data_IF_972438485950
#
_entry.id   IF_972438485950
#
_cell.length_a   1.000
_cell.length_b   1.000
_cell.length_c   1.000
_cell.angle_alpha   90.00
_cell.angle_beta   90.00
_cell.angle_gamma   90.00
#
_symmetry.space_group_name_H-M   'P 1'
#
loop_
_entity.id
_entity.type
_entity.pdbx_description
1 polymer ?
#
# COMPACT_ATOMS: atom_id res chain seq x y z
N UNK A 1 16.44 19.67 -8.01
CA UNK A 1 15.47 19.70 -6.64
C UNK A 1 16.03 19.96 -5.46
N UNK A 2 14.58 20.33 -4.99
CA UNK A 2 14.87 21.51 -4.02
C UNK A 2 15.88 20.12 -2.80
N UNK A 3 16.70 21.46 -1.84
CA UNK A 3 17.13 20.76 -0.48
C UNK A 3 16.73 19.84 -0.12
N UNK A 4 16.78 18.86 0.92
CA UNK A 4 15.93 18.32 2.09
C UNK A 4 16.38 19.25 3.35
N UNK A 5 15.47 20.22 3.71
CA UNK A 5 15.45 20.88 4.87
C UNK A 5 16.60 19.81 6.09
N UNK A 6 17.16 20.73 6.94
CA UNK A 6 17.94 19.79 8.31
C UNK A 6 17.02 20.39 9.26
N UNK A 7 16.19 19.33 9.85
CA UNK A 7 15.67 19.51 10.74
C UNK A 7 16.17 18.66 11.81
N UNK A 8 16.01 18.52 13.21
CA UNK A 8 16.09 17.45 14.25
C UNK A 8 15.36 16.40 14.02
N UNK A 9 15.95 15.57 14.68
CA UNK A 9 14.72 14.29 14.65
C UNK A 9 14.16 13.96 16.13
N UNK A 10 12.74 13.58 16.12
CA UNK A 10 12.03 13.61 17.25
C UNK A 10 12.20 12.50 18.07
N UNK A 11 12.46 12.83 19.31
CA UNK A 11 12.81 11.85 20.28
C UNK A 11 12.24 10.62 20.64
N UNK A 12 10.82 11.11 20.46
CA UNK A 12 9.55 10.07 21.22
C UNK A 12 8.38 9.56 20.42
N UNK A 13 8.16 8.59 20.35
CA UNK A 13 7.35 8.51 19.27
C UNK A 13 5.67 8.80 19.99
N UNK A 14 4.94 8.59 18.69
CA UNK A 14 3.68 9.39 18.44
C UNK A 14 2.59 8.72 19.11
N UNK A 15 1.54 9.14 19.63
CA UNK A 15 0.85 9.99 20.06
C UNK A 15 1.01 11.26 20.23
N UNK A 16 1.78 11.36 21.46
CA UNK A 16 1.58 12.71 22.88
C UNK A 16 2.98 13.39 22.51
N UNK A 17 3.37 13.43 21.23
CA UNK A 17 4.60 14.36 20.77
C UNK A 17 5.42 14.79 21.43
N UNK A 18 5.77 14.50 22.92
CA UNK A 18 6.74 15.12 23.58
C UNK A 18 7.77 16.73 23.57
N UNK A 19 7.99 16.33 22.35
CA UNK A 19 9.14 17.04 21.48
C UNK A 19 8.47 18.43 20.70
N UNK A 20 7.01 18.35 20.50
CA UNK A 20 6.89 19.65 20.43
C UNK A 20 6.56 20.83 21.16
N UNK A 21 7.23 21.80 21.10
CA UNK A 21 7.23 23.47 22.23
C UNK A 21 5.57 23.46 22.78
N UNK A 22 5.66 23.95 23.73
CA UNK A 22 4.54 24.08 24.32
C UNK A 22 3.97 25.40 23.79
N UNK A 23 4.86 25.82 23.17
CA UNK A 23 3.92 27.09 22.40
C UNK A 23 3.89 26.48 20.61
N UNK A 24 2.90 26.87 20.36
CA UNK A 24 2.78 26.63 18.57
C UNK A 24 3.81 27.22 17.60
N UNK A 25 4.34 28.56 18.26
CA UNK A 25 4.94 29.51 18.00
C UNK A 25 6.18 29.44 18.28
N UNK A 26 6.53 28.33 18.72
CA UNK A 26 7.50 28.31 19.03
C UNK A 26 8.48 26.74 18.47
N UNK A 27 7.80 26.29 17.54
CA UNK A 27 7.82 25.74 16.02
C UNK A 27 8.34 25.70 15.21
N UNK A 28 10.17 25.43 14.74
CA UNK A 28 10.61 26.32 13.89
C UNK A 28 9.90 26.65 12.43
N UNK A 29 9.80 27.44 11.96
CA UNK A 29 8.46 28.12 10.82
C UNK A 29 8.95 27.42 9.57
N UNK A 30 10.47 27.27 9.65
CA UNK A 30 10.75 25.93 8.17
C UNK A 30 10.67 24.60 8.48
N UNK A 31 9.92 24.52 9.87
CA UNK A 31 9.42 22.81 9.82
C UNK A 31 8.13 22.45 9.56
N UNK A 32 7.14 23.29 9.79
CA UNK A 32 5.75 23.09 9.58
C UNK A 32 5.18 21.82 10.08
N UNK A 33 5.63 21.67 11.21
CA UNK A 33 5.27 20.60 11.72
C UNK A 33 4.11 20.01 11.80
N UNK A 34 3.39 19.08 11.17
CA UNK A 34 1.54 19.09 11.75
C UNK A 34 1.24 18.68 13.13
N UNK A 35 2.05 17.48 13.40
CA UNK A 35 1.47 17.09 14.63
C UNK A 35 1.77 18.57 16.11
N UNK A 36 2.80 19.35 15.53
CA UNK A 36 3.32 20.09 16.77
C UNK A 36 1.45 21.60 16.68
N UNK A 37 1.75 21.83 15.30
CA UNK A 37 1.39 23.15 15.06
C UNK A 37 0.25 23.25 14.48
N UNK A 38 -0.19 22.24 13.59
CA UNK A 38 -1.44 22.08 12.28
C UNK A 38 -0.61 22.01 10.98
N UNK A 39 0.80 22.90 10.96
CA UNK A 39 0.92 23.11 9.71
C UNK A 39 0.65 22.29 8.32
N UNK A 40 0.14 22.68 7.35
CA UNK A 40 -0.02 21.67 6.05
C UNK A 40 0.30 22.92 5.30
N UNK A 41 1.51 22.20 4.23
CA UNK A 41 2.35 22.59 3.40
C UNK A 41 0.91 22.57 2.10
N UNK A 42 1.68 24.04 1.12
CA UNK A 42 0.77 24.08 -0.15
C UNK A 42 0.82 23.21 -0.65
N UNK A 43 1.33 22.04 -0.91
CA UNK A 43 1.13 20.99 -1.76
C UNK A 43 0.71 19.70 -0.97
N UNK A 44 0.06 19.63 0.28
CA UNK A 44 -0.53 18.59 1.01
C UNK A 44 -1.80 18.88 0.59
N UNK A 45 -2.69 17.55 0.54
CA UNK A 45 -3.73 17.24 0.46
C UNK A 45 -4.64 17.07 2.06
N UNK A 46 -5.12 18.43 2.38
CA UNK A 46 -6.06 18.67 3.38
C UNK A 46 -7.78 18.64 3.25
N UNK A 47 -7.87 19.21 2.18
CA UNK A 47 -9.41 19.02 1.96
C UNK A 47 -9.80 18.69 0.31
N UNK A 48 -10.83 18.96 -0.17
CA UNK A 48 -11.53 18.26 -1.37
C UNK A 48 -11.62 20.02 -1.81
N UNK A 49 -11.12 20.16 -2.82
CA UNK A 49 -11.82 21.56 -3.75
C UNK A 49 -12.89 21.80 -3.48
N UNK A 50 -13.53 20.61 -4.17
CA UNK A 50 -15.44 20.83 -4.36
C UNK A 50 -16.06 20.68 -3.49
N UNK A 51 -17.32 21.59 -3.13
CA UNK A 51 -17.99 21.43 -1.84
C UNK A 51 -18.78 19.98 -2.03
N UNK A 52 -19.25 19.94 -0.72
CA UNK A 52 -19.58 18.56 -0.56
C UNK A 52 -19.07 17.05 -0.65
N UNK A 53 -18.17 17.40 -1.72
CA UNK A 53 -17.11 16.22 -1.86
C UNK A 53 -16.74 15.82 -0.46
N UNK A 54 -16.43 13.96 -0.25
CA UNK A 54 -15.67 13.73 1.04
C UNK A 54 -15.00 12.74 0.46
N UNK A 55 -13.58 13.10 0.67
CA UNK A 55 -12.65 12.14 0.37
C UNK A 55 -12.61 11.18 1.92
N UNK A 56 -13.30 9.95 1.60
CA UNK A 56 -13.67 8.84 2.93
C UNK A 56 -12.15 7.80 1.95
N UNK A 57 -11.45 7.86 3.50
CA UNK A 57 -10.17 7.14 4.04
C UNK A 57 -10.42 6.40 5.00
N UNK A 58 -9.46 4.90 4.99
CA UNK A 58 -9.21 4.10 5.84
C UNK A 58 -8.15 4.15 6.23
N UNK A 59 -6.93 3.80 7.44
CA UNK A 59 -5.82 3.79 7.47
C UNK A 59 -5.51 2.22 8.47
N UNK A 60 -4.07 1.80 7.88
CA UNK A 60 -3.74 0.83 8.89
C UNK A 60 -3.82 -0.47 8.84
N UNK A 61 -5.07 -0.81 7.28
CA UNK A 61 -4.92 -2.11 6.54
C UNK A 61 -4.06 -2.50 5.95
N UNK A 62 -4.28 -3.25 5.51
CA UNK A 62 -5.15 -4.64 5.63
C UNK A 62 -5.06 -5.54 6.04
N UNK A 63 -6.17 -5.85 6.64
CA UNK A 63 -6.78 -6.40 8.08
C UNK A 63 -7.55 -7.88 7.98
N UNK A 64 -7.78 -8.73 8.79
CA UNK A 64 -8.72 -9.50 9.13
C UNK A 64 -10.17 -8.93 8.96
N UNK A 65 -10.64 -7.63 8.83
CA UNK A 65 -11.52 -7.26 8.67
C UNK A 65 -12.07 -6.34 7.80
N UNK A 66 -11.23 -6.19 7.30
CA UNK A 66 -10.88 -4.97 5.87
C UNK A 66 -12.03 -5.78 4.98
N UNK A 67 -11.81 -6.85 4.83
CA UNK A 67 -13.03 -7.74 4.12
C UNK A 67 -14.74 -7.27 4.24
N UNK A 68 -14.73 -6.96 5.52
CA UNK A 68 -15.94 -6.64 5.96
C UNK A 68 -16.56 -5.52 6.09
N UNK A 69 -15.39 -4.65 5.80
CA UNK A 69 -15.58 -3.20 5.40
C UNK A 69 -16.17 -3.16 4.07
N UNK A 70 -15.33 -3.55 3.26
CA UNK A 70 -15.18 -3.58 1.44
C UNK A 70 -16.88 -4.16 1.34
N UNK A 71 -17.03 -5.30 2.21
CA UNK A 71 -18.43 -5.65 1.78
C UNK A 71 -19.54 -4.20 2.30
N UNK A 72 -19.65 -3.99 3.69
CA UNK A 72 -19.96 -2.54 3.22
C UNK A 72 -20.15 -1.65 2.43
N UNK A 73 -18.87 -1.06 2.13
CA UNK A 73 -18.70 -0.16 1.09
C UNK A 73 -19.57 -0.01 -0.25
N UNK A 74 -19.52 -1.89 -0.88
CA UNK A 74 -20.20 -2.31 -2.17
C UNK A 74 -21.32 -2.00 -1.70
N UNK A 75 -22.02 -2.64 -0.44
CA UNK A 75 -24.03 -2.21 -0.59
C UNK A 75 -23.85 -0.81 -0.44
N UNK A 76 -23.22 0.40 0.00
CA UNK A 76 -22.98 1.54 -0.19
C UNK A 76 -23.16 2.07 -1.53
N UNK A 77 -22.22 1.10 -2.33
CA UNK A 77 -21.93 2.23 -4.07
C UNK A 77 -21.19 3.03 -3.52
N UNK A 78 -20.31 3.17 -2.71
CA UNK A 78 -19.38 4.07 -2.21
C UNK A 78 -17.93 2.94 -2.06
N UNK A 79 -16.76 4.17 -3.43
CA UNK A 79 -15.67 3.51 -3.40
C UNK A 79 -14.40 4.73 -2.21
N UNK A 80 -13.47 4.37 -2.12
CA UNK A 80 -12.41 5.07 -0.98
C UNK A 80 -11.43 4.93 -1.46
N UNK A 81 -10.11 5.45 -0.67
CA UNK A 81 -9.15 5.00 -0.88
C UNK A 81 -8.25 4.79 0.44
N UNK A 82 -7.88 3.32 0.60
CA UNK A 82 -7.13 2.67 1.55
C UNK A 82 -5.65 3.42 1.99
N UNK A 83 -4.97 3.55 2.69
CA UNK A 83 -3.66 3.71 2.92
C UNK A 83 -3.06 2.92 3.86
N UNK A 84 -2.44 2.18 3.12
CA UNK A 84 -1.72 0.78 3.65
C UNK A 84 -0.40 0.34 3.99
N UNK A 85 -0.24 -0.26 5.55
CA UNK A 85 0.87 -0.43 5.80
C UNK A 85 1.20 -1.84 5.21
N UNK A 86 2.65 -1.57 4.43
CA UNK A 86 3.65 -2.60 4.06
C UNK A 86 3.52 -3.81 4.93
N UNK A 87 3.78 -3.84 5.73
CA UNK A 87 4.00 -5.31 6.64
C UNK A 87 2.74 -5.96 6.40
N UNK A 88 1.30 -5.43 6.59
CA UNK A 88 0.30 -5.59 6.59
C UNK A 88 -0.14 -6.09 5.22
N UNK A 89 0.33 -5.74 4.05
CA UNK A 89 0.36 -6.38 2.95
C UNK A 89 0.90 -7.44 2.58
N UNK A 90 2.13 -7.55 3.32
CA UNK A 90 2.53 -8.72 2.96
C UNK A 90 2.07 -9.84 3.73
N UNK A 91 1.03 -9.83 4.81
CA UNK A 91 -0.36 -11.03 5.89
C UNK A 91 -0.75 -10.94 5.05
N UNK A 92 -1.95 -9.81 4.17
CA UNK A 92 -3.19 -9.91 3.52
C UNK A 92 -3.22 -9.32 2.11
N UNK A 93 -2.54 -10.32 1.57
CA UNK A 93 -1.71 -9.72 -0.11
C UNK A 93 -3.74 -10.08 -0.82
N UNK A 94 -4.86 -10.85 -0.41
CA UNK A 94 -5.87 -11.10 -1.00
C UNK A 94 -6.32 -10.06 -0.89
N UNK A 95 -6.40 -9.69 0.24
CA UNK A 95 -7.28 -8.50 0.55
C UNK A 95 -6.64 -7.35 0.11
N UNK A 96 -5.85 -7.17 0.09
CA UNK A 96 -5.27 -5.91 -0.81
C UNK A 96 -5.46 -5.88 -2.54
N UNK A 97 -5.69 -7.62 -3.19
CA UNK A 97 -5.88 -7.39 -4.82
C UNK A 97 -7.77 -7.30 -4.39
N UNK A 98 -8.39 -7.51 -3.55
CA UNK A 98 -9.69 -7.30 -3.40
C UNK A 98 -10.11 -5.93 -3.10
N UNK A 99 -9.46 -4.97 -2.71
CA UNK A 99 -9.69 -3.45 -2.42
C UNK A 99 -9.60 -2.90 -3.76
N UNK A 100 -8.54 -3.42 -4.93
CA UNK A 100 -8.12 -3.03 -5.98
C UNK A 100 -9.67 -3.40 -6.93
N UNK A 101 -10.09 -4.83 -7.47
CA UNK A 101 -10.64 -5.01 -7.50
C UNK A 101 -12.10 -4.56 -7.71
N UNK A 102 -12.38 -4.64 -6.51
CA UNK A 102 -13.39 -3.66 -6.08
C UNK A 102 -13.96 -2.25 -6.37
N UNK A 103 -12.48 -1.32 -6.93
CA UNK A 103 -12.55 -0.30 -7.45
C UNK A 103 -12.55 0.77 -6.57
N UNK A 104 -11.73 0.70 -5.45
CA UNK A 104 -10.70 1.36 -4.17
C UNK A 104 -9.71 1.29 -4.90
N UNK A 105 -8.57 2.87 -3.92
CA UNK A 105 -7.55 3.36 -4.55
C UNK A 105 -6.73 3.16 -3.25
N UNK A 106 -5.68 2.17 -3.75
CA UNK A 106 -4.56 2.57 -2.88
C UNK A 106 -3.26 3.73 -2.22
N UNK A 107 -3.67 3.81 -1.27
CA UNK A 107 -2.29 5.26 -0.88
C UNK A 107 -1.16 4.16 -0.04
N UNK A 108 0.43 4.85 0.73
CA UNK A 108 0.85 4.14 1.14
C UNK A 108 0.97 4.85 2.53
N UNK A 109 1.03 3.64 3.35
CA UNK A 109 1.11 4.08 4.67
C UNK A 109 2.42 3.30 6.04
N UNK A 110 3.13 3.57 4.73
CA UNK A 110 4.62 3.28 5.26
C UNK A 110 5.02 1.65 5.40
N UNK A 111 5.89 1.38 5.74
CA UNK A 111 6.41 -0.43 5.77
C UNK A 111 5.53 -0.63 7.01
N UNK A 112 5.98 0.66 8.75
CA UNK A 112 6.18 -0.34 9.70
C UNK A 112 5.28 0.59 10.53
N UNK A 113 4.55 1.52 10.00
CA UNK A 113 3.91 2.41 10.73
C UNK A 113 4.71 3.28 11.61
N UNK A 114 5.40 3.54 11.81
CA UNK A 114 6.91 4.59 11.71
C UNK A 114 6.01 5.95 12.01
N UNK A 115 6.59 6.93 13.08
CA UNK A 115 6.78 8.00 13.14
C UNK A 115 7.69 8.98 12.54
N UNK A 116 7.29 9.47 11.01
CA UNK A 116 8.32 9.75 10.50
C UNK A 116 9.23 11.22 10.67
N UNK A 117 8.94 11.70 11.73
CA UNK A 117 10.05 12.85 11.94
C UNK A 117 11.48 12.28 13.15
N UNK A 118 10.60 11.32 13.80
CA UNK A 118 11.75 10.39 14.26
C UNK A 118 13.00 9.84 14.34
N UNK A 119 12.56 9.51 12.07
CA UNK A 119 14.04 9.04 11.63
C UNK A 119 14.50 9.71 11.08
N UNK A 120 15.56 8.86 10.84
CA UNK A 120 16.82 9.24 10.05
C UNK A 120 15.90 9.67 8.46
N UNK A 121 16.49 9.80 7.35
CA UNK A 121 16.59 10.59 6.02
C UNK A 121 16.35 8.82 5.31
N UNK A 122 17.77 8.57 5.74
CA UNK A 122 17.69 6.89 4.54
C UNK A 122 16.50 5.83 5.63
N UNK A 123 16.17 5.84 6.58
CA UNK A 123 14.85 5.10 7.19
C UNK A 123 13.40 5.68 6.93
N UNK A 124 13.30 6.96 6.45
CA UNK A 124 12.12 7.66 5.79
C UNK A 124 12.20 6.89 4.45
N UNK A 125 13.07 6.81 3.44
CA UNK A 125 13.39 5.98 2.21
C UNK A 125 12.75 5.13 2.66
N UNK A 126 13.65 3.96 3.40
CA UNK A 126 13.09 2.57 3.37
C UNK A 126 11.91 2.53 3.88
N UNK A 127 11.13 2.77 4.38
CA UNK A 127 9.93 3.13 5.66
C UNK A 127 8.94 3.31 3.63
N UNK A 128 9.17 4.15 3.03
CA UNK A 128 8.66 4.42 1.85
C UNK A 128 8.47 3.36 0.50
N UNK A 129 9.81 2.48 0.68
CA UNK A 129 10.50 2.01 -0.90
C UNK A 129 10.03 0.40 -0.29
N UNK A 130 9.91 -0.05 0.84
CA UNK A 130 9.84 -1.09 1.41
C UNK A 130 8.05 -1.52 1.28
N UNK A 131 7.77 0.06 2.00
CA UNK A 131 6.18 -0.27 1.69
C UNK A 131 5.72 0.18 -0.05
N UNK A 132 6.41 0.78 -0.56
CA UNK A 132 5.60 0.80 -1.92
C UNK A 132 6.19 -0.66 -3.21
N UNK A 133 7.77 -1.11 -2.74
CA UNK A 133 7.97 -2.73 -2.96
C UNK A 133 6.57 -3.71 -2.97
N UNK A 134 6.28 -3.31 -1.98
CA UNK A 134 5.23 -4.55 -1.33
C UNK A 134 3.83 -4.43 -2.22
N UNK A 135 3.28 -3.15 -1.89
CA UNK A 135 2.16 -2.72 -2.63
C UNK A 135 2.27 -3.15 -4.61
N UNK A 136 3.09 -2.57 -5.13
CA UNK A 136 3.64 -3.04 -6.60
C UNK A 136 3.78 -4.31 -6.78
N UNK A 137 4.32 -5.21 -6.18
CA UNK A 137 4.79 -6.60 -6.32
C UNK A 137 3.16 -7.67 -6.44
N UNK A 138 2.36 -7.25 -5.48
CA UNK A 138 1.26 -7.75 -5.78
C UNK A 138 0.18 -7.26 -6.45
N UNK A 139 -0.29 -5.96 -6.56
CA UNK A 139 -0.88 -5.43 -7.47
C UNK A 139 -0.58 -4.64 -8.89
N UNK A 140 1.11 -4.60 -8.74
CA UNK A 140 1.52 -3.63 -10.26
C UNK A 140 1.09 -2.06 -10.07
N UNK A 141 0.73 -1.99 -9.27
CA UNK A 141 0.13 -0.41 -8.90
C UNK A 141 1.48 0.41 -8.08
N UNK A 142 1.78 1.60 -8.58
CA UNK A 142 2.71 2.77 -7.84
C UNK A 142 1.97 3.73 -7.53
N UNK A 143 2.03 3.72 -6.33
CA UNK A 143 1.09 4.51 -5.48
C UNK A 143 1.67 5.99 -5.66
N UNK A 144 0.52 6.95 -5.92
CA UNK A 144 0.88 8.51 -5.77
C UNK A 144 0.80 9.36 -4.73
N UNK A 145 0.16 8.38 -3.59
CA UNK A 145 -0.48 9.45 -2.29
C UNK A 145 0.13 8.26 -1.45
N UNK A 146 0.33 8.81 -0.25
CA UNK A 146 1.00 8.22 1.28
C UNK A 146 0.27 9.04 2.27
N UNK A 147 0.23 8.68 2.96
CA UNK A 147 -0.44 9.53 4.93
C UNK A 147 0.51 9.01 5.54
N UNK A 148 1.03 10.28 6.73
CA UNK A 148 2.17 9.93 7.18
C UNK A 148 1.36 9.10 8.33
N UNK A 149 2.00 7.65 9.14
CA UNK A 149 1.36 7.67 10.39
C UNK A 149 1.34 8.69 11.43
N UNK A 150 0.18 8.63 12.26
CA UNK A 150 -0.01 9.56 13.23
C UNK A 150 -0.32 10.79 12.62
N UNK A 151 -0.15 11.24 11.95
CA UNK A 151 -0.33 13.13 10.92
C UNK A 151 1.62 13.65 11.18
N UNK A 152 2.43 12.22 11.44
CA UNK A 152 3.60 12.67 11.42
C UNK A 152 4.42 13.37 10.66
N UNK A 153 4.39 14.30 10.10
CA UNK A 153 5.16 14.89 9.15
C UNK A 153 5.72 16.68 8.96
N UNK A 154 7.12 16.41 9.02
CA UNK A 154 7.30 18.04 8.69
C UNK A 154 8.33 18.33 7.32
N UNK A 155 8.48 19.48 7.24
CA UNK A 155 9.14 19.71 5.75
C UNK A 155 10.27 19.07 5.42
N UNK A 156 11.05 18.42 6.15
CA UNK A 156 12.06 17.31 5.90
C UNK A 156 11.72 16.38 5.41
N UNK A 157 10.56 15.69 6.23
CA UNK A 157 9.50 14.36 5.31
C UNK A 157 9.25 14.75 4.71
N UNK A 158 8.22 15.90 4.12
CA UNK A 158 7.74 16.14 2.66
C UNK A 158 8.68 16.27 1.78
N UNK A 159 9.58 16.94 2.19
CA UNK A 159 10.75 17.24 0.49
C UNK A 159 11.26 15.64 -0.13
N UNK A 160 11.66 14.88 1.04
CA UNK A 160 11.99 13.34 0.85
C UNK A 160 10.93 12.26 -0.06
N UNK A 161 9.65 12.68 0.58
CA UNK A 161 9.19 11.73 0.19
C UNK A 161 8.35 12.12 -1.26
N UNK A 162 8.44 13.69 -1.30
CA UNK A 162 7.97 14.46 -2.39
C UNK A 162 9.15 13.81 -3.58
N UNK A 163 10.41 14.21 -3.23
CA UNK A 163 11.40 13.63 -4.59
C UNK A 163 11.24 12.22 -5.32
N UNK A 164 10.66 11.33 -4.02
CA UNK A 164 10.26 9.64 -4.67
C UNK A 164 8.65 9.86 -5.56
N UNK A 165 7.93 11.12 -5.10
CA UNK A 165 6.40 11.32 -6.68
C UNK A 165 5.50 11.23 -5.46
N UNK A 166 5.72 11.24 -4.21
CA UNK A 166 4.35 11.30 -3.11
C UNK A 166 3.73 12.43 -2.95
N UNK A 167 2.53 12.16 -3.18
CA UNK A 167 1.81 13.38 -2.52
C UNK A 167 1.00 13.27 -1.10
N UNK A 168 1.55 14.03 0.25
CA UNK A 168 0.97 14.16 1.28
C UNK A 168 -0.38 14.08 1.44
N UNK A 169 -1.29 13.46 2.19
CA UNK A 169 -2.47 13.42 2.25
C UNK A 169 -2.64 13.40 3.72
N UNK A 170 -3.29 14.33 4.33
CA UNK A 170 -3.62 14.50 5.48
C UNK A 170 -5.52 14.47 5.49
N UNK A 171 -5.84 14.51 6.70
CA UNK A 171 -7.29 15.00 6.89
C UNK A 171 -7.62 16.16 7.50
N UNK A 172 -8.73 16.60 7.33
CA UNK A 172 -9.41 18.08 7.72
C UNK A 172 -9.78 17.93 9.30
N UNK A 173 -8.76 19.03 9.68
CA UNK A 173 -8.20 19.01 11.31
C UNK A 173 -10.07 18.38 11.81
N UNK A 174 -11.10 18.62 11.97
CA UNK A 174 -11.90 18.43 12.31
C UNK A 174 -12.84 17.14 12.11
N UNK A 175 -12.18 16.58 11.18
CA UNK A 175 -12.70 15.13 10.65
C UNK A 175 -11.50 13.79 10.98
N UNK A 176 -11.17 13.80 12.30
CA UNK A 176 -10.86 12.66 12.47
C UNK A 176 -12.18 11.77 13.56
N UNK A 177 -12.45 10.89 12.99
CA UNK A 177 -13.25 10.04 13.69
C UNK A 177 -13.21 9.25 15.17
N UNK A 178 -11.96 9.57 15.08
CA UNK A 178 -11.14 8.94 16.94
C UNK A 178 -11.39 6.96 16.92
N UNK A 179 -12.01 6.85 16.10
CA UNK A 179 -12.60 5.30 16.02
C UNK A 179 -11.39 4.36 16.74
N UNK A 180 -10.15 5.24 16.40
CA UNK A 180 -8.47 4.17 16.98
C UNK A 180 -8.99 3.88 18.57
N UNK A 181 -9.97 5.08 19.10
CA UNK A 181 -9.58 5.24 20.61
C UNK A 181 -10.91 3.87 21.05
N UNK A 182 -11.45 3.23 20.28
CA UNK A 182 -12.13 2.39 20.41
C UNK A 182 -11.53 1.08 21.23
N UNK A 183 -10.83 0.23 20.63
CA UNK A 183 -10.08 -1.25 20.49
C UNK A 183 -9.11 -0.32 21.99
N UNK A 184 -8.92 0.63 22.15
CA UNK A 184 -7.45 1.52 23.17
C UNK A 184 -8.39 1.39 24.85
N UNK A 185 -9.82 1.47 24.60
CA UNK A 185 -10.90 1.54 25.39
C UNK A 185 -11.01 2.67 26.33
N UNK A 186 -10.79 3.66 25.57
CA UNK A 186 -10.58 5.47 25.90
C UNK A 186 -11.66 6.29 25.13
N UNK A 187 -12.34 5.80 24.57
CA UNK A 187 -13.81 6.31 23.84
C UNK A 187 -14.77 5.07 23.44
N UNK A 188 -15.83 5.49 23.40
CA UNK A 188 -17.24 4.68 23.22
C UNK A 188 -17.75 4.47 21.77
N UNK A 189 -18.28 3.92 20.93
CA UNK A 189 -19.52 3.95 19.71
C UNK A 189 -20.10 5.69 19.85
N UNK A 190 -20.30 6.16 21.17
CA UNK A 190 -20.96 6.90 21.11
C UNK A 190 -20.62 8.04 21.28
N UNK A 191 -19.18 8.13 21.65
CA UNK A 191 -18.55 9.45 21.12
C UNK A 191 -17.80 10.00 20.19
N UNK A 192 -17.39 8.72 19.02
CA UNK A 192 -17.26 8.47 18.06
C UNK A 192 -18.50 9.13 16.94
N UNK A 193 -19.65 8.82 17.64
CA UNK A 193 -20.51 9.13 16.76
C UNK A 193 -20.56 10.87 17.01
N UNK A 194 -20.17 11.28 18.59
CA UNK A 194 -20.18 12.32 18.83
C UNK A 194 -19.97 13.07 18.26
N UNK A 195 -18.49 12.98 17.99
CA UNK A 195 -17.57 13.83 17.62
C UNK A 195 -17.45 13.88 15.79
N UNK A 196 -18.41 12.80 15.09
CA UNK A 196 -18.31 12.91 13.92
C UNK A 196 -19.54 13.81 13.78
N UNK A 197 -20.98 13.90 14.14
CA UNK A 197 -21.95 14.74 14.11
C UNK A 197 -21.38 16.32 14.25
N UNK A 198 -20.40 16.44 15.24
CA UNK A 198 -20.14 17.88 15.80
C UNK A 198 -18.94 18.24 14.22
N UNK A 199 -17.86 17.64 13.46
CA UNK A 199 -17.36 17.51 12.23
C UNK A 199 -18.59 17.70 11.24
N UNK A 200 -19.61 17.37 10.88
CA UNK A 200 -20.54 17.35 10.45
C UNK A 200 -21.66 18.72 10.45
N UNK A 201 -20.84 19.41 11.66
CA UNK A 201 -21.50 20.71 11.80
C UNK A 201 -20.99 21.57 11.08
N UNK A 202 -19.56 21.83 11.19
CA UNK A 202 -18.39 22.66 10.27
C UNK A 202 -18.95 22.72 8.85
N UNK A 203 -19.62 21.82 8.19
CA UNK A 203 -19.45 21.50 6.60
C UNK A 203 -20.21 22.85 5.94
N UNK A 204 -21.27 23.55 6.70
CA UNK A 204 -21.45 25.16 6.04
C UNK A 204 -21.11 26.08 6.10
N UNK A 205 -19.36 25.78 7.09
CA UNK A 205 -18.17 27.02 6.97
C UNK A 205 -17.05 26.51 6.02
N UNK A 206 -17.21 25.50 5.61
CA UNK A 206 -15.84 24.70 4.66
C UNK A 206 -15.95 25.54 3.22
N UNK A 207 -15.15 25.89 2.26
CA UNK A 207 -15.21 26.37 1.48
C UNK A 207 -14.55 25.30 0.60
N UNK A 208 -15.04 24.12 0.83
CA UNK A 208 -15.12 22.85 -0.05
C UNK A 208 -15.35 21.65 0.58
N UNK A 209 -14.70 20.49 0.05
CA UNK A 209 -15.16 19.29 0.98
C UNK A 209 -14.10 18.99 1.56
N UNK A 210 -14.44 17.67 2.52
CA UNK A 210 -13.92 17.08 3.32
C UNK A 210 -13.00 16.09 3.59
N UNK A 211 -11.73 15.76 4.30
CA UNK A 211 -11.33 14.55 4.17
C UNK A 211 -11.44 13.60 5.46
N UNK A 212 -11.77 12.81 5.63
CA UNK A 212 -11.85 11.71 7.20
C UNK A 212 -10.69 10.89 7.25
N UNK A 213 -10.30 10.93 8.83
CA UNK A 213 -9.39 9.35 9.21
C UNK A 213 -10.42 8.38 10.15
N UNK A 214 -10.44 7.61 9.41
CA UNK A 214 -11.19 6.12 9.97
C UNK A 214 -9.99 4.93 9.77
N UNK A 215 -10.14 3.81 10.52
CA UNK A 215 -9.21 2.42 10.32
C UNK A 215 -10.08 1.67 10.30
N UNK A 216 -9.32 0.68 8.85
CA UNK A 216 -9.98 -0.42 9.07
C UNK A 216 -8.93 -1.96 9.51
N UNK A 217 -8.42 -1.18 10.65
CA UNK A 217 -7.86 -2.37 11.52
C UNK A 217 -8.41 -3.40 12.51
N UNK A 218 -9.45 -2.74 13.06
CA UNK A 218 -10.01 -3.43 14.25
C UNK A 218 -11.40 -3.91 13.84
N UNK A 219 -12.52 -4.98 14.48
CA UNK A 219 -13.83 -4.98 14.49
C UNK A 219 -14.43 -3.81 14.92
N UNK A 220 -13.81 -3.25 16.18
CA UNK A 220 -14.56 -2.26 16.69
C UNK A 220 -14.72 -0.78 15.69
N UNK A 221 -13.62 -0.81 14.87
CA UNK A 221 -13.23 0.62 13.70
C UNK A 221 -14.55 -0.06 12.83
N UNK A 222 -14.31 -1.00 12.12
CA UNK A 222 -15.21 -1.56 11.31
C UNK A 222 -16.55 -1.54 11.60
N UNK A 223 -16.88 -1.43 13.02
CA UNK A 223 -18.46 -1.46 13.63
C UNK A 223 -18.82 -0.24 13.06
N UNK A 224 -18.17 0.94 13.10
CA UNK A 224 -18.84 2.50 13.45
C UNK A 224 -18.71 3.09 12.05
N UNK A 225 -18.01 2.53 10.88
CA UNK A 225 -17.72 2.67 9.88
C UNK A 225 -18.78 3.31 8.90
N UNK A 226 -19.88 2.13 8.72
CA UNK A 226 -21.11 2.00 8.02
C UNK A 226 -22.09 3.15 8.83
N UNK A 227 -22.28 3.26 9.89
CA UNK A 227 -22.86 4.35 10.68
C UNK A 227 -22.27 5.73 10.28
N UNK A 228 -21.58 6.01 10.39
CA UNK A 228 -20.61 7.26 10.03
C UNK A 228 -20.97 7.34 8.50
N UNK A 229 -20.72 6.62 7.90
CA UNK A 229 -20.74 6.66 6.29
C UNK A 229 -22.23 7.28 6.03
N UNK A 230 -23.32 6.57 6.70
CA UNK A 230 -24.74 6.76 6.50
C UNK A 230 -24.99 8.20 6.79
N UNK A 231 -24.63 8.84 7.91
CA UNK A 231 -24.72 9.74 8.80
C UNK A 231 -24.10 11.06 7.62
N UNK A 232 -22.79 10.73 6.86
CA UNK A 232 -22.20 11.77 6.19
C UNK A 232 -23.22 11.73 5.04
N UNK A 233 -23.75 10.82 4.13
CA UNK A 233 -24.45 10.94 3.18
C UNK A 233 -25.68 11.48 3.48
N UNK A 234 -26.58 11.30 5.00
CA UNK A 234 -27.75 12.06 5.22
C UNK A 234 -27.65 13.16 5.27
N UNK A 235 -26.46 13.69 5.45
CA UNK A 235 -26.01 15.57 5.34
C UNK A 235 -25.79 15.85 4.25
N UNK A 236 -26.03 14.80 2.93
CA UNK A 236 -25.65 15.23 1.75
C UNK A 236 -23.93 15.85 1.47
N UNK A 237 -23.28 14.94 2.58
CA UNK A 237 -21.60 14.40 1.58
C UNK A 237 -21.90 13.31 0.40
N UNK A 238 -21.13 13.31 -0.44
CA UNK A 238 -20.59 12.63 -1.37
C UNK A 238 -19.09 11.85 -1.75
N UNK A 239 -19.15 10.74 -0.94
CA UNK A 239 -18.17 10.25 -0.68
C UNK A 239 -17.63 9.66 -2.11
N UNK A 240 -15.78 10.23 -2.07
CA UNK A 240 -15.27 9.66 -3.32
C UNK A 240 -13.98 9.30 -2.82
N UNK A 241 -13.02 8.76 -3.46
CA UNK A 241 -11.59 8.41 -3.00
C UNK A 241 -10.77 10.14 -3.17
N UNK A 242 -9.75 10.33 -3.18
CA UNK A 242 -8.81 11.20 -3.13
C UNK A 242 -8.37 11.86 -4.50
N UNK A 243 -8.61 10.63 -4.86
CA UNK A 243 -8.13 11.23 -6.36
C UNK A 243 -9.18 11.69 -7.19
N UNK A 244 -10.42 11.62 -7.05
CA UNK A 244 -11.38 12.12 -7.73
C UNK A 244 -11.74 13.17 -6.57
N UNK A 245 -11.75 13.09 -5.31
CA UNK A 245 -11.48 14.67 -4.40
C UNK A 245 -10.65 15.37 -5.07
N UNK A 246 -9.59 15.21 -5.47
CA UNK A 246 -8.77 16.51 -6.14
C UNK A 246 -8.46 16.52 -7.54
N UNK A 247 -9.04 15.88 -8.19
CA UNK A 247 -9.43 16.14 -9.42
C UNK A 247 -8.17 15.48 -10.36
N UNK A 248 -7.37 14.37 -9.72
CA UNK A 248 -6.02 13.90 -10.46
C UNK A 248 -6.48 12.99 -11.11
N UNK A 249 -6.30 12.58 -12.68
CA UNK A 249 -7.07 11.53 -13.74
C UNK A 249 -5.70 10.41 -13.44
N UNK A 250 -4.98 10.71 -13.24
CA UNK A 250 -3.45 9.97 -12.52
C UNK A 250 -3.42 9.87 -11.55
N UNK A 251 -4.37 8.72 -10.56
CA UNK A 251 -3.91 8.17 -9.22
C UNK A 251 -3.12 7.61 -9.00
N UNK A 252 -1.57 7.12 -10.20
CA UNK A 252 -1.17 5.84 -9.72
C UNK A 252 -0.24 6.63 -10.48
N UNK A 253 1.63 6.67 -10.24
CA UNK A 253 2.80 6.61 -10.78
C UNK A 253 3.08 6.25 -12.24
N UNK A 254 2.36 4.90 -12.11
CA UNK A 254 2.18 4.43 -13.71
C UNK A 254 1.19 4.06 -14.46
N UNK A 255 -0.03 5.16 -13.91
CA UNK A 255 -1.43 5.06 -14.47
C UNK A 255 -0.78 5.18 -16.14
N UNK A 256 -0.05 5.90 -16.93
CA UNK A 256 -0.16 6.10 -18.67
C UNK A 256 0.42 4.65 -18.81
N UNK A 257 1.16 4.20 -18.15
CA UNK A 257 1.57 2.15 -18.14
C UNK A 257 0.39 1.07 -18.20
N UNK A 258 -0.46 1.65 -17.09
CA UNK A 258 -1.85 0.84 -17.33
C UNK A 258 -2.37 1.03 -18.03
N UNK A 259 -2.99 2.29 -18.53
CA UNK A 259 -3.36 2.39 -19.72
C UNK A 259 -3.41 1.92 -21.11
N UNK A 260 -1.92 2.06 -20.99
CA UNK A 260 -1.24 1.46 -22.16
C UNK A 260 -1.84 -0.18 -22.52
N UNK A 261 -1.50 -0.54 -20.86
CA UNK A 261 -1.55 -2.25 -21.38
C UNK A 261 -3.14 -2.35 -21.39
N UNK A 262 -3.85 -1.66 -20.69
CA UNK A 262 -5.89 -1.87 -21.05
C UNK A 262 -6.26 -1.72 -22.46
N UNK A 263 -5.92 -0.76 -23.35
CA UNK A 263 -5.44 -0.34 -24.93
C UNK A 263 -5.27 -1.82 -25.58
N UNK A 264 -3.89 -2.17 -25.01
CA UNK A 264 -3.68 -3.24 -26.23
C UNK A 264 -4.45 -4.59 -25.43
N UNK A 265 -4.90 -4.59 -24.14
CA UNK A 265 -5.45 -5.97 -24.38
C UNK A 265 -7.14 -5.72 -24.84
N UNK A 266 -7.80 -4.28 -25.33
CA UNK A 266 -8.75 -4.52 -26.08
C UNK A 266 -8.86 -4.47 -27.27
N UNK A 267 -7.84 -4.71 -27.92
CA UNK A 267 -7.58 -4.59 -29.68
C UNK A 267 -7.52 -6.43 -29.55
N UNK A 268 -8.13 -6.59 -30.66
CA UNK A 268 -8.45 -8.30 -30.63
C UNK A 268 -7.52 -9.06 -31.25
N UNK A 269 -6.78 -9.84 -30.68
CA UNK A 269 -6.28 -10.92 -31.15
C UNK A 269 -5.99 -10.86 -32.89
N UNK A 270 -5.39 -10.48 -33.22
CA UNK A 270 -4.87 -11.01 -34.78
C UNK A 270 -4.99 -12.22 -34.87
N UNK A 271 -5.88 -12.72 -35.87
CA UNK A 271 -5.79 -14.39 -36.27
C UNK A 271 -5.00 -14.45 -36.54
N UNK A 272 -4.09 -15.55 -35.99
CA UNK A 272 -2.85 -16.30 -36.04
C UNK A 272 -3.47 -16.60 -38.30
N UNK A 273 -2.57 -15.78 -38.42
CA UNK A 273 -2.06 -15.73 -40.33
C UNK A 273 -1.45 -17.38 -40.36
N UNK A 274 -3.06 -17.91 -41.33
CA UNK A 274 -3.25 -19.32 -41.39
C UNK A 274 -1.77 -19.37 -42.67
N UNK A 275 -0.33 -20.32 -42.07
CA UNK A 275 0.40 -20.08 -43.06
C UNK A 275 -0.29 -20.68 -44.50
N UNK A 276 0.49 -19.60 -45.26
CA UNK A 276 0.14 -20.16 -47.00
C UNK A 276 0.69 -21.20 -47.29
N UNK A 277 -0.10 -22.77 -47.46
CA UNK A 277 -0.18 -24.58 -48.23
C UNK A 277 0.93 -24.72 -49.04
N UNK A 278 2.66 -24.63 -48.82
CA UNK A 278 3.58 -24.94 -49.77
C UNK A 278 3.14 -25.39 -51.12
N UNK A 279 2.83 -24.69 -52.16
CA UNK A 279 3.21 -24.84 -53.80
C UNK A 279 3.90 -26.13 -53.72
N UNK A 280 3.54 -27.06 -54.35
CA UNK A 280 4.18 -28.76 -54.36
C UNK A 280 5.62 -28.58 -55.97
N UNK A 281 6.40 -29.60 -55.39
CA UNK A 281 7.67 -29.88 -56.56
C UNK A 281 8.60 -29.31 -56.47
N UNK A 282 9.43 -30.58 -55.74
CA UNK A 282 11.00 -30.71 -56.56
C UNK A 282 10.89 -32.24 -55.94
N UNK A 283 12.11 -32.46 -57.39
CA UNK A 283 12.11 -33.90 -57.09
C UNK A 283 12.70 -34.80 -57.22
N UNK A 284 12.88 -35.88 -57.05
CA UNK A 284 13.22 -37.39 -55.82
C UNK A 284 14.60 -37.35 -55.99
N UNK A 285 15.44 -37.16 -54.62
CA UNK A 285 16.55 -37.94 -54.73
C UNK A 285 16.60 -39.08 -53.65
N UNK A 286 16.92 -40.43 -54.60
CA UNK A 286 17.64 -41.61 -54.64
C UNK A 286 18.45 -41.96 -53.12
N UNK A 287 17.93 -42.77 -52.12
CA UNK A 287 18.64 -43.20 -51.36
C UNK A 287 19.72 -43.82 -50.95
N UNK A 288 20.58 -43.28 -49.75
CA UNK A 288 21.76 -43.85 -49.39
C UNK A 288 21.92 -43.96 -47.91
N UNK A 289 22.13 -45.43 -47.83
CA UNK A 289 21.50 -46.44 -46.27
C UNK A 289 22.95 -46.26 -45.32
N UNK A 290 22.48 -45.70 -44.15
CA UNK A 290 23.07 -46.64 -43.19
C UNK A 290 24.57 -45.62 -41.95
N UNK A 291 23.78 -45.21 -41.26
CA UNK A 291 24.13 -45.93 -39.72
C UNK A 291 23.71 -46.03 -38.51
N UNK A 292 23.11 -46.98 -37.66
CA UNK A 292 22.59 -46.66 -36.48
C UNK A 292 23.40 -46.03 -35.38
N UNK A 293 23.55 -45.34 -34.73
CA UNK A 293 24.59 -45.01 -33.48
C UNK A 293 23.59 -44.89 -31.78
N UNK A 294 23.87 -46.26 -31.40
CA UNK A 294 22.92 -46.62 -30.00
C UNK A 294 22.69 -45.90 -28.87
N UNK A 295 21.52 -46.17 -28.23
CA UNK A 295 20.90 -45.38 -26.99
C UNK A 295 21.77 -45.89 -25.88
N UNK A 296 21.88 -44.76 -24.86
CA UNK A 296 22.74 -45.34 -23.51
C UNK A 296 21.70 -46.06 -22.12
N UNK A 297 22.13 -47.31 -21.77
CA UNK A 297 21.59 -48.10 -21.34
C UNK A 297 21.62 -46.92 -19.83
N UNK A 298 20.48 -47.53 -18.95
CA UNK A 298 20.44 -47.19 -17.42
C UNK A 298 21.09 -48.39 -16.67
N UNK A 299 22.39 -48.18 -15.98
CA UNK A 299 22.64 -48.78 -15.09
C UNK A 299 22.25 -48.66 -13.30
N UNK A 300 21.47 -49.03 -12.98
CA UNK A 300 21.33 -49.24 -11.76
C UNK A 300 22.67 -49.82 -11.00
N UNK A 301 22.69 -49.99 -9.68
CA UNK A 301 22.68 -51.20 -8.43
C UNK A 301 24.01 -50.44 -7.46
N UNK A 302 23.20 -51.03 -6.12
CA UNK A 302 24.09 -51.11 -5.21
C UNK A 302 24.64 -49.95 -4.22
N UNK A 303 23.83 -50.02 -2.80
CA UNK A 303 24.38 -50.19 -1.48
C UNK A 303 25.83 -50.42 -0.93
N UNK A 304 26.11 -49.96 0.40
CA UNK A 304 27.25 -49.96 1.35
C UNK A 304 27.64 -49.06 2.02
N UNK A 305 27.06 -48.98 3.16
CA UNK A 305 27.50 -48.49 4.55
C UNK A 305 29.21 -47.40 4.69
N UNK A 306 28.96 -47.39 6.14
CA UNK A 306 28.46 -46.42 7.37
C UNK A 306 29.22 -45.89 7.81
N UNK A 307 29.12 -44.63 8.49
CA UNK A 307 29.35 -44.30 9.69
C UNK A 307 28.65 -42.99 9.97
N UNK A 308 28.32 -43.46 11.82
CA UNK A 308 27.70 -42.23 12.59
C UNK A 308 28.36 -40.95 12.36
N UNK A 309 26.92 -40.03 13.11
CA UNK A 309 26.67 -39.52 14.68
C UNK A 309 25.73 -38.72 14.67
N UNK A 310 24.63 -38.61 15.84
CA UNK A 310 23.68 -37.94 15.77
C UNK A 310 22.40 -37.60 15.45
N UNK A 311 21.75 -38.57 15.67
CA UNK A 311 19.81 -38.06 16.31
C UNK A 311 20.00 -37.32 17.11
N UNK A 312 18.89 -36.52 17.62
CA UNK A 312 17.80 -37.13 17.94
C UNK A 312 16.98 -35.17 17.83
N UNK A 313 15.78 -34.72 17.60
CA UNK A 313 14.87 -35.04 16.79
C UNK A 313 13.59 -33.85 16.81
N UNK A 314 13.18 -33.62 15.69
CA UNK A 314 11.68 -33.10 16.11
C UNK A 314 10.88 -33.47 14.78
N UNK A 315 10.28 -34.66 15.33
CA UNK A 315 9.01 -35.55 14.85
C UNK A 315 7.68 -34.90 14.78
N UNK A 316 7.28 -34.34 13.22
CA UNK A 316 6.04 -34.84 12.97
C UNK A 316 4.78 -33.91 13.28
N UNK A 317 3.92 -33.07 12.54
CA UNK A 317 2.90 -33.09 12.07
C UNK A 317 3.12 -33.27 10.72
N UNK A 318 2.43 -34.12 10.29
CA UNK A 318 2.57 -33.99 8.65
C UNK A 318 1.09 -34.66 8.28
N UNK A 319 0.03 -34.21 7.18
CA UNK A 319 -1.08 -34.55 6.89
C UNK A 319 -2.68 -34.07 7.12
N UNK A 320 -3.33 -33.54 6.57
CA UNK A 320 -3.98 -33.45 5.39
C UNK A 320 -3.97 -32.52 4.48
N UNK A 321 -3.85 -31.72 3.49
CA UNK A 321 -3.39 -32.33 1.82
C UNK A 321 -3.37 -31.65 0.97
N UNK A 322 -2.71 -31.25 -0.23
CA UNK A 322 -2.50 -31.22 -1.75
C UNK A 322 -2.97 -29.52 -1.72
N UNK A 323 -2.33 -28.71 -2.41
CA UNK A 323 -2.51 -27.86 -3.57
C UNK A 323 -0.68 -28.06 -4.31
N UNK A 324 -0.82 -27.89 -5.54
CA UNK A 324 0.18 -28.24 -6.63
C UNK A 324 1.51 -26.74 -6.46
N UNK A 325 2.56 -27.02 -6.62
CA UNK A 325 3.79 -26.99 -6.50
C UNK A 325 3.29 -26.21 -7.99
N UNK A 326 3.69 -25.00 -8.41
CA UNK A 326 4.49 -23.80 -8.93
C UNK A 326 5.63 -23.25 -9.00
N UNK A 327 6.72 -23.35 -8.76
CA UNK A 327 7.67 -23.31 -8.71
C UNK A 327 8.09 -21.59 -8.99
N UNK A 328 8.68 -21.26 -7.70
CA UNK A 328 9.43 -20.14 -7.51
C UNK A 328 10.41 -19.88 -7.06
N UNK A 329 11.35 -19.66 -8.47
CA UNK A 329 13.17 -19.54 -8.12
C UNK A 329 13.69 -18.85 -7.25
N UNK A 330 14.14 -19.14 -6.23
CA UNK A 330 15.33 -19.09 -5.23
C UNK A 330 16.31 -17.38 -5.55
N UNK A 331 15.67 -16.33 -5.84
CA UNK A 331 16.66 -15.31 -5.67
C UNK A 331 15.96 -13.83 -4.45
N UNK A 332 15.96 -14.59 -2.86
CA UNK A 332 16.03 -14.00 -2.08
C UNK A 332 17.30 -14.28 -1.00
N UNK A 333 18.65 -13.76 -1.09
CA UNK A 333 19.23 -13.64 0.10
C UNK A 333 20.59 -12.95 -0.26
N UNK A 334 21.28 -11.65 -0.45
CA UNK A 334 22.37 -10.97 -0.16
C UNK A 334 22.85 -10.00 -0.46
N UNK A 335 22.27 -8.71 0.53
CA UNK A 335 22.58 -7.40 0.13
C UNK A 335 22.83 -7.03 1.54
N UNK A 336 23.25 -7.86 2.55
CA UNK A 336 24.11 -6.70 3.83
C UNK A 336 25.74 -7.24 3.76
N UNK A 337 26.39 -5.79 3.60
CA UNK A 337 27.96 -6.35 4.15
C UNK A 337 28.67 -6.29 2.52
N UNK A 338 28.99 -5.52 2.30
CA UNK A 338 30.62 -4.43 2.15
C UNK A 338 30.71 -3.21 2.33
N UNK A 339 31.34 -3.10 3.72
CA UNK A 339 32.14 -1.87 3.68
C UNK A 339 33.83 -2.48 4.16
N UNK A 340 34.41 -1.65 3.43
CA UNK A 340 36.36 -1.86 4.06
C UNK A 340 36.87 -2.88 3.77
N UNK A 341 37.91 -3.35 2.40
CA UNK A 341 39.10 -2.82 2.43
C UNK A 341 40.07 -3.75 1.41
N UNK A 342 40.40 -2.16 0.65
CA UNK A 342 41.73 -2.24 -0.02
C UNK A 342 42.35 -2.94 -1.27
N UNK A 343 42.39 -2.65 -2.29
CA UNK A 343 43.94 -2.30 -2.49
C UNK A 343 44.03 -1.92 -4.30
N UNK A 344 44.62 -0.43 -3.86
CA UNK A 344 45.49 -0.05 -4.63
C UNK A 344 45.42 1.54 -5.30
#
# INVERSE_FOLDING_TARGET
>A
MAQVPKLPLAKAEIPNCPDCPKNKKDVPKDACWWTCDGCVAADDIEVCPREKAWGLTYDDGPSEETPRLLKKLHQANVTSIFFVVGSRVLEYPETLLQEVKEGHYIGLHTWSHAGMTTLTNEQIVAEIKWGEKLVFDVTGLKTKYWRPPYGDVDNRVREIVRQMGYKTVIWTKEWDSNDWQIPEKTITNKEVFRNFKWALSTVPKLKGGVITLEHDLYTQTVNVAGPLSDMGMKKGLEPVDIARCVNDPEPYQNSALIQKKLEVAKKPAAKPAVPAKPAAAAQPITPQAQKPLEEPKVASVHDGDADEDKTIAVKEIKKSGAVSQLAWSATCLAIVAISALLSL
#
